data_IF_795414309712
#
_entry.id   IF_795414309712
#
_cell.length_a   1.000
_cell.length_b   1.000
_cell.length_c   1.000
_cell.angle_alpha   90.00
_cell.angle_beta   90.00
_cell.angle_gamma   90.00
#
_symmetry.space_group_name_H-M   'P 1'
#
loop_
_entity.id
_entity.type
_entity.pdbx_description
1 polymer ?
#
# COMPACT_ATOMS: atom_id res chain seq x y z
N UNK A 1 -22.10 27.31 9.58
CA UNK A 1 -22.43 26.07 9.60
C UNK A 1 -22.76 25.27 8.32
N UNK A 2 -24.31 26.19 7.31
CA UNK A 2 -24.82 25.69 6.65
C UNK A 2 -23.60 26.05 5.36
N UNK A 3 -22.90 26.52 5.34
CA UNK A 3 -21.92 26.30 4.05
C UNK A 3 -21.20 25.05 3.68
N UNK A 4 -20.84 24.73 4.97
CA UNK A 4 -19.98 23.49 4.93
C UNK A 4 -20.96 22.26 4.74
N UNK A 5 -22.36 22.58 5.22
CA UNK A 5 -23.13 21.35 5.24
C UNK A 5 -23.53 21.09 3.94
N UNK A 6 -23.52 22.22 2.97
CA UNK A 6 -23.84 22.99 1.35
C UNK A 6 -22.99 21.89 0.40
N UNK A 7 -21.72 22.07 0.53
CA UNK A 7 -20.58 21.79 0.51
C UNK A 7 -20.10 20.09 0.32
N UNK A 8 -20.70 19.52 1.49
CA UNK A 8 -20.87 18.13 1.64
C UNK A 8 -22.04 17.28 1.46
N UNK A 9 -22.86 17.74 0.96
CA UNK A 9 -24.51 17.61 0.32
C UNK A 9 -24.03 16.96 -1.51
N UNK A 10 -23.29 17.96 -1.60
CA UNK A 10 -22.85 18.62 -3.09
C UNK A 10 -22.00 17.68 -3.44
N UNK A 11 -20.91 17.33 -2.52
CA UNK A 11 -19.17 15.99 -2.93
C UNK A 11 -20.35 15.16 -2.78
N UNK A 12 -21.17 14.88 -1.72
CA UNK A 12 -21.84 13.39 -1.69
C UNK A 12 -22.82 13.18 -3.78
N UNK A 13 -23.64 14.21 -3.56
CA UNK A 13 -24.43 14.04 -4.89
C UNK A 13 -23.17 13.74 -6.08
N UNK A 14 -22.51 14.33 -5.85
CA UNK A 14 -21.57 14.62 -7.56
C UNK A 14 -20.71 13.23 -7.61
N UNK A 15 -20.09 12.68 -6.38
CA UNK A 15 -19.39 11.54 -6.31
C UNK A 15 -20.59 9.80 -6.38
N UNK A 16 -21.81 9.92 -6.02
CA UNK A 16 -22.93 9.28 -6.06
C UNK A 16 -23.34 9.47 -7.56
N UNK A 17 -23.57 10.38 -8.37
CA UNK A 17 -23.81 10.92 -9.83
C UNK A 17 -22.43 10.07 -10.54
N UNK A 18 -21.49 10.01 -9.89
CA UNK A 18 -20.22 9.73 -10.82
C UNK A 18 -20.64 8.27 -10.87
N UNK A 19 -20.35 7.74 -9.56
CA UNK A 19 -20.60 6.43 -9.17
C UNK A 19 -21.96 5.88 -10.15
N UNK A 20 -23.26 6.01 -10.42
CA UNK A 20 -24.30 6.00 -10.97
C UNK A 20 -24.28 5.70 -12.57
N UNK A 21 -23.28 6.80 -12.96
CA UNK A 21 -22.66 7.35 -14.61
C UNK A 21 -22.15 5.64 -14.61
N UNK A 22 -21.13 5.39 -14.00
CA UNK A 22 -19.91 4.37 -14.63
C UNK A 22 -20.70 3.32 -14.70
N UNK A 23 -21.44 3.05 -13.68
CA UNK A 23 -22.50 1.75 -13.47
C UNK A 23 -23.40 1.54 -14.57
N UNK A 24 -23.89 2.74 -14.99
CA UNK A 24 -25.07 3.17 -15.80
C UNK A 24 -23.76 2.73 -17.55
N UNK A 25 -22.63 3.23 -17.72
CA UNK A 25 -22.15 2.81 -18.72
C UNK A 25 -21.55 1.45 -18.65
N UNK A 26 -21.28 0.70 -17.70
CA UNK A 26 -20.83 -0.50 -17.39
C UNK A 26 -21.90 -1.36 -17.84
N UNK A 27 -23.03 -1.19 -17.35
CA UNK A 27 -24.08 -2.15 -17.76
C UNK A 27 -24.79 -2.07 -18.73
N UNK A 28 -24.98 -0.86 -19.62
CA UNK A 28 -25.92 -0.56 -20.51
C UNK A 28 -25.83 -1.24 -21.83
N UNK A 29 -24.58 -1.86 -22.25
CA UNK A 29 -23.84 -2.91 -23.38
C UNK A 29 -24.60 -4.49 -22.91
N UNK A 30 -24.90 -4.52 -21.72
CA UNK A 30 -25.36 -6.15 -21.31
C UNK A 30 -26.30 -6.89 -21.43
N UNK A 31 -26.70 -8.01 -21.99
CA UNK A 31 -28.06 -8.45 -22.00
C UNK A 31 -27.99 -9.26 -20.80
N UNK A 32 -29.06 -8.68 -20.10
CA UNK A 32 -29.74 -9.15 -18.60
C UNK A 32 -30.01 -10.63 -18.59
N UNK A 33 -30.63 -10.86 -20.00
CA UNK A 33 -31.17 -12.38 -20.31
C UNK A 33 -30.07 -13.18 -20.21
N UNK A 34 -29.32 -13.01 -21.08
CA UNK A 34 -28.12 -13.67 -20.95
C UNK A 34 -27.20 -13.79 -19.25
N UNK A 35 -26.89 -12.83 -18.84
CA UNK A 35 -26.39 -13.02 -17.36
C UNK A 35 -27.08 -13.59 -16.59
N UNK A 36 -28.28 -13.45 -16.14
CA UNK A 36 -29.58 -14.42 -16.18
C UNK A 36 -28.86 -16.17 -15.91
N UNK A 37 -29.19 -16.50 -17.53
CA UNK A 37 -28.47 -17.27 -17.91
C UNK A 37 -27.24 -18.25 -17.91
N UNK A 38 -26.14 -17.32 -17.45
CA UNK A 38 -24.62 -17.60 -17.13
C UNK A 38 -24.97 -17.88 -16.07
N UNK A 39 -25.75 -17.16 -15.08
CA UNK A 39 -26.43 -17.69 -13.65
C UNK A 39 -26.69 -18.97 -13.16
N UNK A 40 -27.52 -19.14 -13.95
CA UNK A 40 -28.51 -20.41 -13.80
C UNK A 40 -27.70 -21.84 -14.42
N UNK A 41 -26.60 -21.92 -15.42
CA UNK A 41 -25.69 -22.79 -16.26
C UNK A 41 -24.52 -22.94 -15.31
N UNK A 42 -24.30 -21.63 -14.40
CA UNK A 42 -22.80 -22.17 -13.63
C UNK A 42 -22.57 -23.44 -12.70
N UNK A 43 -21.12 -23.48 -12.80
CA UNK A 43 -20.96 -24.60 -12.18
C UNK A 43 -20.93 -24.22 -10.41
N UNK A 44 -22.06 -24.38 -10.12
CA UNK A 44 -21.87 -23.88 -8.36
C UNK A 44 -20.61 -24.31 -7.35
N UNK A 45 -20.05 -25.89 -7.90
CA UNK A 45 -18.57 -26.23 -7.27
C UNK A 45 -17.41 -24.90 -6.98
N UNK A 46 -17.52 -24.20 -8.30
CA UNK A 46 -16.61 -23.47 -8.26
C UNK A 46 -16.82 -22.11 -7.03
N UNK A 47 -18.16 -21.65 -6.81
CA UNK A 47 -18.31 -20.55 -5.83
C UNK A 47 -18.52 -21.53 -4.42
N UNK A 48 -18.77 -22.88 -3.97
CA UNK A 48 -17.97 -23.16 -2.88
C UNK A 48 -16.61 -23.72 -2.70
N UNK A 49 -15.80 -23.75 -3.82
CA UNK A 49 -14.45 -23.29 -3.28
C UNK A 49 -14.14 -21.98 -2.97
N UNK A 50 -14.84 -21.28 -3.62
CA UNK A 50 -14.43 -20.16 -3.62
C UNK A 50 -14.59 -19.77 -1.74
N UNK A 51 -15.66 -19.81 -1.75
CA UNK A 51 -16.65 -19.28 -0.40
C UNK A 51 -15.57 -20.46 0.94
N UNK A 52 -15.03 -21.82 0.42
CA UNK A 52 -14.31 -22.00 1.70
C UNK A 52 -13.39 -21.50 1.60
N UNK A 53 -12.53 -21.30 0.43
CA UNK A 53 -11.22 -20.76 1.05
C UNK A 53 -11.51 -19.14 1.52
N UNK A 54 -12.51 -18.48 0.92
CA UNK A 54 -12.86 -17.03 1.72
C UNK A 54 -12.44 -17.54 3.25
N UNK A 55 -14.05 -18.42 3.44
CA UNK A 55 -13.74 -18.20 4.78
C UNK A 55 -12.25 -19.01 5.75
N UNK A 56 -11.65 -19.76 4.83
CA UNK A 56 -9.69 -20.14 5.48
C UNK A 56 -8.88 -18.82 5.66
N UNK A 57 -9.08 -17.50 4.66
CA UNK A 57 -8.94 -16.67 4.50
C UNK A 57 -9.06 -16.01 5.79
N UNK A 58 -10.17 -15.58 6.24
CA UNK A 58 -10.45 -15.20 6.75
C UNK A 58 -10.30 -15.74 8.27
N UNK A 59 -10.21 -16.68 8.46
CA UNK A 59 -9.47 -17.49 9.88
C UNK A 59 -8.14 -17.36 10.08
N UNK A 60 -7.28 -17.22 8.70
CA UNK A 60 -6.27 -16.88 9.04
C UNK A 60 -5.92 -15.15 9.63
N UNK A 61 -6.26 -14.32 8.73
CA UNK A 61 -6.47 -13.01 9.22
C UNK A 61 -6.79 -12.96 10.90
N UNK A 62 -7.77 -13.62 10.94
CA UNK A 62 -8.19 -13.68 12.52
C UNK A 62 -6.98 -14.50 13.58
N UNK A 63 -6.25 -15.35 12.74
CA UNK A 63 -5.10 -15.95 13.76
C UNK A 63 -4.36 -14.94 14.07
N UNK A 64 -3.42 -14.00 12.51
CA UNK A 64 -2.23 -13.32 12.31
C UNK A 64 -2.74 -11.83 13.60
N UNK A 65 -4.05 -11.65 13.52
CA UNK A 65 -4.61 -10.55 14.21
C UNK A 65 -4.28 -10.74 16.44
N UNK A 66 -4.78 -11.85 16.33
CA UNK A 66 -4.77 -12.57 17.56
C UNK A 66 -3.11 -12.86 18.21
N UNK A 67 -1.80 -13.09 16.90
CA UNK A 67 -0.89 -13.24 17.05
C UNK A 67 -0.27 -11.93 17.66
N UNK A 68 -0.41 -10.68 17.04
CA UNK A 68 -0.55 -9.32 17.08
C UNK A 68 -1.04 -8.86 18.65
N UNK A 69 -1.87 -9.42 19.07
CA UNK A 69 -2.59 -8.67 19.92
C UNK A 69 -1.88 -9.26 21.59
N UNK A 70 -1.00 -10.83 20.78
CA UNK A 70 -0.81 -11.56 22.39
C UNK A 70 0.75 -11.02 22.16
N UNK A 71 1.08 -10.40 21.44
CA UNK A 71 3.13 -9.85 21.19
C UNK A 71 2.77 -8.78 22.55
N UNK A 72 1.57 -8.07 22.37
CA UNK A 72 1.26 -7.20 23.31
C UNK A 72 0.46 -7.41 24.89
N UNK A 73 0.78 -8.65 25.63
CA UNK A 73 0.45 -9.60 26.38
C UNK A 73 -0.85 -10.12 27.14
N UNK A 74 -1.91 -9.16 25.78
CA UNK A 74 -2.94 -9.39 25.67
C UNK A 74 -3.32 -10.89 25.64
N UNK A 75 -4.49 -12.04 26.24
CA UNK A 75 -4.39 -12.84 25.43
C UNK A 75 -6.22 -13.05 25.27
N UNK A 76 -6.29 -13.22 23.78
CA UNK A 76 -7.24 -13.37 23.29
C UNK A 76 -7.94 -14.76 22.64
N UNK A 77 -9.39 -15.21 22.24
CA UNK A 77 -9.67 -16.09 21.99
C UNK A 77 -9.83 -16.18 20.64
N UNK A 78 -9.40 -17.17 19.77
CA UNK A 78 -9.65 -16.88 18.20
C UNK A 78 -10.88 -16.95 17.44
N UNK A 79 -11.83 -17.33 18.33
CA UNK A 79 -13.33 -17.10 17.97
C UNK A 79 -13.87 -15.79 18.13
N UNK A 80 -13.28 -15.28 19.55
CA UNK A 80 -13.67 -13.78 19.20
C UNK A 80 -12.90 -12.52 18.53
N UNK A 81 -12.11 -13.20 17.85
CA UNK A 81 -10.75 -12.27 16.91
C UNK A 81 -11.74 -12.61 15.65
N UNK A 82 -12.41 -13.63 15.17
CA UNK A 82 -13.09 -14.66 13.82
C UNK A 82 -13.68 -13.73 13.94
N UNK A 83 -14.84 -13.73 14.93
CA UNK A 83 -15.99 -13.02 14.98
C UNK A 83 -16.16 -11.38 14.68
N UNK A 84 -15.02 -10.34 15.43
CA UNK A 84 -14.71 -9.30 15.54
C UNK A 84 -14.11 -9.18 13.88
N UNK A 85 -13.47 -9.51 13.75
CA UNK A 85 -12.90 -9.53 11.86
C UNK A 85 -14.59 -9.99 11.05
N UNK A 86 -14.86 -10.94 11.46
CA UNK A 86 -16.82 -10.95 10.33
C UNK A 86 -17.00 -9.20 10.55
N UNK A 87 -17.40 -9.40 11.67
CA UNK A 87 -18.22 -8.05 12.12
C UNK A 87 -17.64 -6.91 11.42
N UNK A 88 -16.30 -6.59 11.32
CA UNK A 88 -15.71 -5.82 10.73
C UNK A 88 -16.09 -5.57 9.01
N UNK A 89 -15.74 -6.65 8.03
CA UNK A 89 -16.38 -7.07 6.71
C UNK A 89 -18.02 -6.16 6.86
N UNK A 90 -18.89 -7.15 7.90
CA UNK A 90 -19.96 -6.76 7.69
C UNK A 90 -20.58 -4.92 7.65
N UNK A 91 -19.58 -4.26 8.59
CA UNK A 91 -19.82 -3.05 8.64
C UNK A 91 -18.79 -2.27 7.83
N UNK A 92 -18.02 -2.86 6.96
CA UNK A 92 -17.72 -2.31 6.33
C UNK A 92 -18.63 -1.75 4.36
N UNK A 93 -19.62 -3.15 4.77
CA UNK A 93 -20.67 -3.19 3.64
C UNK A 93 -21.35 -2.07 3.71
N UNK A 94 -21.98 -1.99 5.22
CA UNK A 94 -22.98 -1.02 5.24
C UNK A 94 -22.15 0.77 5.24
N UNK A 95 -21.06 0.79 6.05
CA UNK A 95 -20.26 2.16 5.72
C UNK A 95 -18.64 1.77 5.37
N UNK A 96 -18.40 2.64 4.18
CA UNK A 96 -17.12 2.37 3.40
C UNK A 96 -16.15 2.84 4.62
N UNK A 97 -15.11 1.88 5.09
CA UNK A 97 -14.10 2.16 5.83
C UNK A 97 -14.38 2.30 7.26
N UNK A 98 -15.58 2.00 7.89
CA UNK A 98 -16.04 1.48 8.91
C UNK A 98 -15.58 0.65 9.85
N UNK A 99 -15.42 -0.58 9.10
CA UNK A 99 -14.89 -1.65 9.11
C UNK A 99 -13.58 -2.17 10.42
N UNK A 100 -12.49 -1.45 10.23
CA UNK A 100 -11.42 -1.56 11.14
C UNK A 100 -11.99 -1.00 12.43
N UNK A 101 -12.52 0.25 12.98
CA UNK A 101 -12.80 0.62 13.64
C UNK A 101 -13.93 -0.24 14.60
N UNK A 102 -15.06 -0.85 13.74
CA UNK A 102 -16.04 -1.61 14.08
C UNK A 102 -15.58 -3.19 15.14
N UNK A 103 -14.46 -3.57 13.87
CA UNK A 103 -13.75 -4.56 14.57
C UNK A 103 -12.80 -4.27 15.71
N UNK A 104 -12.49 -3.61 16.26
CA UNK A 104 -11.73 -3.05 17.27
C UNK A 104 -12.68 -2.70 18.87
N UNK A 105 -13.25 -1.84 18.06
CA UNK A 105 -14.83 -1.77 19.39
C UNK A 105 -15.05 -2.81 20.02
N UNK A 106 -15.60 -3.62 18.83
CA UNK A 106 -16.29 -4.85 19.75
C UNK A 106 -14.88 -5.77 20.44
N UNK A 107 -13.85 -6.03 19.97
CA UNK A 107 -13.06 -6.74 20.29
C UNK A 107 -12.59 -5.94 21.72
N UNK A 108 -12.67 -4.80 21.56
CA UNK A 108 -11.94 -4.19 23.06
C UNK A 108 -13.53 -4.16 24.07
N UNK A 109 -14.42 -4.12 23.51
CA UNK A 109 -15.77 -3.93 24.62
C UNK A 109 -15.77 -5.93 25.48
N UNK A 110 -15.84 -6.81 24.21
CA UNK A 110 -15.55 -8.06 24.81
C UNK A 110 -14.60 -8.94 25.52
N UNK A 111 -12.98 -8.32 25.16
CA UNK A 111 -12.23 -9.29 25.61
C UNK A 111 -11.54 -7.88 26.69
N UNK A 112 -12.33 -6.62 27.06
CA UNK A 112 -11.40 -5.68 27.87
C UNK A 112 -10.08 -4.98 27.58
N UNK A 113 -9.81 -5.32 26.15
CA UNK A 113 -8.25 -5.24 25.95
C UNK A 113 -8.79 -3.13 25.77
N UNK A 114 -7.78 -2.49 25.56
CA UNK A 114 -7.68 -1.05 25.14
C UNK A 114 -8.13 -0.84 24.06
N UNK A 115 -9.11 0.15 23.55
CA UNK A 115 -9.32 0.40 22.04
C UNK A 115 -7.93 1.07 21.85
N UNK A 116 -6.98 2.03 22.50
CA UNK A 116 -5.67 2.72 21.19
C UNK A 116 -5.01 1.01 20.87
N UNK A 117 -4.75 0.12 21.70
CA UNK A 117 -3.66 -0.96 21.80
C UNK A 117 -4.21 -1.77 20.69
N UNK A 118 -5.59 -2.11 20.68
CA UNK A 118 -6.43 -2.67 19.22
C UNK A 118 -6.00 -1.97 18.12
N UNK A 119 -5.90 -1.05 17.87
CA UNK A 119 -6.42 0.11 16.78
C UNK A 119 -4.69 0.11 16.44
N UNK A 120 -3.90 0.33 16.98
CA UNK A 120 -2.27 0.28 16.92
C UNK A 120 -1.80 -1.00 16.51
N UNK A 121 -2.21 -2.18 16.63
CA UNK A 121 -2.16 -3.49 15.99
C UNK A 121 -1.98 -3.40 14.47
N UNK A 122 -4.09 -2.76 14.08
CA UNK A 122 -4.24 -2.53 13.22
C UNK A 122 -3.31 -1.69 12.26
N UNK A 123 -3.21 -0.47 12.71
CA UNK A 123 -2.26 0.50 12.17
C UNK A 123 -0.99 -0.40 11.43
N UNK A 124 -0.41 -1.03 12.09
CA UNK A 124 0.78 -2.01 12.13
C UNK A 124 0.90 -2.95 10.81
N UNK A 125 -0.21 -3.61 11.28
CA UNK A 125 -0.78 -4.84 10.18
C UNK A 125 -0.76 -4.05 8.47
N UNK A 126 -1.50 -2.53 8.41
CA UNK A 126 -1.68 -2.12 7.15
C UNK A 126 -0.26 -1.54 6.83
N UNK A 127 0.65 -1.12 7.28
CA UNK A 127 1.98 -0.36 7.52
C UNK A 127 2.51 -1.47 6.50
N UNK A 128 2.95 -2.66 7.56
CA UNK A 128 3.42 -3.93 7.04
C UNK A 128 3.08 -4.41 5.74
N UNK A 129 1.43 -4.48 5.35
CA UNK A 129 0.74 -4.71 4.16
C UNK A 129 1.47 -4.00 3.25
N UNK A 130 1.43 -2.67 3.06
CA UNK A 130 1.72 -1.83 2.25
C UNK A 130 3.57 -2.18 1.72
N UNK A 131 4.38 -2.05 3.08
CA UNK A 131 5.61 -2.50 2.39
C UNK A 131 5.55 -3.71 1.88
N UNK A 132 5.14 -4.61 2.12
CA UNK A 132 5.17 -6.08 1.16
C UNK A 132 4.92 -5.97 0.06
N UNK A 133 3.49 -5.19 0.07
CA UNK A 133 2.81 -4.78 -1.57
C UNK A 133 3.49 -3.97 -2.40
N UNK A 134 4.37 -2.68 -1.79
CA UNK A 134 5.78 -2.22 -2.55
C UNK A 134 6.79 -2.83 -2.75
N UNK A 135 7.34 -3.43 -2.13
CA UNK A 135 8.33 -4.85 -2.55
C UNK A 135 7.71 -5.55 -3.78
N UNK A 136 6.41 -6.37 -3.22
CA UNK A 136 5.86 -7.40 -4.38
C UNK A 136 5.87 -6.46 -5.85
N UNK A 137 5.42 -4.91 -5.78
CA UNK A 137 5.33 -4.19 -7.42
C UNK A 137 6.26 -3.93 -7.77
N UNK A 138 7.78 -3.77 -6.95
CA UNK A 138 9.12 -3.21 -7.00
C UNK A 138 9.51 -4.72 -8.12
N UNK A 139 9.61 -5.85 -7.22
CA UNK A 139 9.82 -7.06 -7.73
C UNK A 139 9.43 -7.40 -9.30
N UNK A 140 7.60 -7.32 -9.41
CA UNK A 140 7.50 -7.80 -10.80
C UNK A 140 7.60 -6.61 -11.99
N UNK A 141 7.95 -5.48 -11.26
CA UNK A 141 8.65 -4.19 -12.24
C UNK A 141 9.54 -4.45 -12.60
N UNK A 142 10.65 -5.14 -11.91
CA UNK A 142 12.43 -5.59 -12.58
C UNK A 142 11.90 -6.77 -13.26
N UNK A 143 11.30 -7.82 -12.59
CA UNK A 143 11.31 -9.23 -13.53
C UNK A 143 10.46 -8.86 -14.97
N UNK A 144 9.84 -7.93 -14.98
CA UNK A 144 8.83 -7.68 -16.54
C UNK A 144 9.26 -5.98 -17.27
N UNK A 145 10.22 -5.76 -16.56
CA UNK A 145 10.84 -5.13 -17.36
C UNK A 145 10.48 -4.72 -18.91
N UNK A 146 10.68 -6.22 -19.96
CA UNK A 146 9.89 -5.91 -21.18
C UNK A 146 8.52 -5.62 -21.30
N UNK A 147 8.24 -6.53 -20.96
CA UNK A 147 6.61 -6.70 -21.08
C UNK A 147 5.74 -4.98 -20.54
N UNK A 148 6.55 -4.36 -19.37
CA UNK A 148 6.48 -3.21 -19.07
C UNK A 148 7.05 -2.48 -20.14
N UNK A 149 7.59 -2.17 -20.42
CA UNK A 149 8.34 -1.37 -21.74
C UNK A 149 7.49 -1.06 -23.04
N UNK A 150 7.14 -2.78 -23.36
CA UNK A 150 6.39 -3.06 -24.33
C UNK A 150 4.83 -2.36 -23.96
N UNK A 151 4.33 -2.21 -23.37
CA UNK A 151 3.28 -1.56 -22.71
C UNK A 151 2.77 -0.14 -23.01
N UNK A 152 4.07 0.45 -22.55
CA UNK A 152 4.50 1.60 -22.44
C UNK A 152 4.14 2.41 -23.78
N UNK A 153 5.57 1.32 -24.63
CA UNK A 153 5.32 1.90 -25.62
C UNK A 153 4.51 1.63 -26.86
N UNK A 154 3.56 0.60 -26.44
CA UNK A 154 2.35 0.85 -27.55
C UNK A 154 1.24 1.78 -27.22
N UNK A 155 1.13 2.14 -25.64
CA UNK A 155 -0.11 3.08 -24.73
C UNK A 155 0.44 4.31 -24.84
N UNK A 156 1.68 4.62 -24.74
CA UNK A 156 2.19 5.98 -24.56
C UNK A 156 3.21 6.14 -25.62
N UNK A 157 3.35 5.05 -26.11
CA UNK A 157 4.64 5.82 -27.02
C UNK A 157 4.48 6.96 -27.91
N UNK A 158 3.03 6.36 -28.77
CA UNK A 158 2.78 7.37 -29.80
C UNK A 158 2.57 9.26 -29.00
N UNK A 159 2.08 9.11 -27.66
CA UNK A 159 1.75 10.33 -26.92
C UNK A 159 3.68 10.88 -26.29
N UNK A 160 4.38 9.99 -26.08
CA UNK A 160 5.83 10.78 -25.55
C UNK A 160 6.21 10.72 -26.63
N UNK A 161 6.55 9.97 -28.07
CA UNK A 161 7.03 10.32 -29.31
C UNK A 161 6.62 12.09 -29.89
N UNK A 162 5.45 12.23 -29.37
CA UNK A 162 4.79 13.43 -29.66
C UNK A 162 5.52 14.39 -28.87
N UNK A 163 5.43 14.63 -27.33
CA UNK A 163 6.32 15.26 -26.06
C UNK A 163 7.77 15.39 -26.67
N UNK A 164 8.28 14.06 -27.18
CA UNK A 164 9.74 14.23 -26.69
C UNK A 164 10.50 14.03 -27.95
N UNK A 165 10.65 15.33 -28.98
CA UNK A 165 11.44 15.25 -30.11
C UNK A 165 13.07 15.13 -29.49
N UNK A 166 14.15 14.25 -29.88
CA UNK A 166 15.07 13.47 -29.35
C UNK A 166 16.02 14.66 -28.96
N UNK A 167 15.76 16.32 -28.88
CA UNK A 167 16.89 17.05 -28.68
C UNK A 167 16.62 17.83 -26.87
N UNK A 168 15.15 17.51 -26.61
CA UNK A 168 14.55 17.75 -25.00
C UNK A 168 14.59 16.81 -24.40
N UNK A 169 14.71 15.76 -24.57
CA UNK A 169 14.38 14.62 -23.66
C UNK A 169 15.77 14.65 -22.33
N UNK A 170 17.01 14.50 -23.08
CA UNK A 170 18.06 14.42 -22.31
C UNK A 170 18.32 15.90 -21.10
N UNK A 171 17.94 17.05 -21.98
CA UNK A 171 18.24 18.42 -21.23
C UNK A 171 16.80 18.10 -20.12
N UNK A 172 15.96 17.85 -20.40
CA UNK A 172 14.36 17.77 -19.25
C UNK A 172 14.85 16.80 -18.27
N UNK A 173 15.34 15.45 -18.35
CA UNK A 173 15.87 14.54 -17.71
C UNK A 173 17.00 15.10 -16.83
N UNK A 174 17.69 15.72 -17.40
CA UNK A 174 18.95 16.72 -16.72
C UNK A 174 18.70 17.25 -15.49
N UNK A 175 17.29 18.72 -15.80
CA UNK A 175 16.83 19.41 -15.21
C UNK A 175 16.28 18.87 -13.87
N UNK A 176 15.34 17.37 -14.34
CA UNK A 176 14.10 16.89 -13.03
C UNK A 176 15.54 16.23 -12.34
N UNK A 177 16.73 15.32 -12.84
CA UNK A 177 17.93 14.74 -11.32
C UNK A 177 18.32 16.05 -11.14
N UNK A 178 18.90 17.07 -11.60
CA UNK A 178 19.09 18.13 -10.81
C UNK A 178 18.23 19.03 -10.04
N UNK A 179 17.20 19.04 -9.81
CA UNK A 179 16.13 19.44 -9.20
C UNK A 179 15.73 18.75 -7.85
N UNK A 180 16.10 17.23 -8.14
CA UNK A 180 15.52 16.39 -7.48
C UNK A 180 16.82 16.23 -6.00
N UNK A 181 17.61 16.35 -6.85
CA UNK A 181 18.85 16.00 -6.05
C UNK A 181 19.28 17.42 -5.22
N UNK A 182 18.22 18.57 -5.60
CA UNK A 182 19.19 20.39 -5.18
C UNK A 182 17.61 20.12 -3.66
N UNK A 183 16.23 19.58 -4.36
CA UNK A 183 15.28 19.23 -3.27
C UNK A 183 15.66 18.71 -2.73
N UNK A 184 16.53 17.33 -2.46
CA UNK A 184 16.75 16.59 -1.48
C UNK A 184 18.12 16.90 -0.26
N UNK A 185 18.76 17.79 -1.28
CA UNK A 185 19.79 18.37 -0.49
C UNK A 185 19.21 20.06 0.55
N UNK A 186 18.34 20.82 -0.51
CA UNK A 186 17.77 21.58 0.94
C UNK A 186 16.98 21.19 1.77
N UNK A 187 16.38 19.75 1.61
CA UNK A 187 15.39 19.05 2.77
C UNK A 187 16.73 18.64 3.99
N UNK A 188 17.96 18.15 3.28
CA UNK A 188 18.72 17.65 4.56
C UNK A 188 19.45 18.98 4.85
N UNK A 189 19.52 20.19 4.94
CA UNK A 189 20.20 20.88 5.29
C UNK A 189 19.38 22.01 6.01
N UNK A 190 17.52 21.97 5.98
CA UNK A 190 16.91 22.70 6.34
C UNK A 190 16.30 22.02 7.48
N UNK A 191 16.24 20.52 7.69
CA UNK A 191 16.07 19.86 8.61
C UNK A 191 17.08 18.88 9.09
N UNK A 192 17.79 19.52 9.38
CA UNK A 192 19.59 19.14 9.78
C UNK A 192 19.08 18.90 11.39
N UNK A 193 19.20 19.91 11.99
CA UNK A 193 18.68 20.18 13.87
C UNK A 193 17.63 19.05 14.12
N UNK A 194 16.35 18.86 12.94
CA UNK A 194 15.32 17.80 13.53
C UNK A 194 16.21 16.28 13.23
N UNK A 195 16.74 15.90 12.40
CA UNK A 195 17.48 14.55 11.85
C UNK A 195 18.33 14.17 12.88
N UNK A 196 19.07 15.26 14.06
CA UNK A 196 20.15 15.08 14.31
C UNK A 196 19.69 14.07 15.85
N UNK A 197 18.58 14.78 16.02
CA UNK A 197 17.57 13.87 17.19
C UNK A 197 16.72 12.81 17.30
N UNK A 198 16.56 12.15 15.82
CA UNK A 198 16.01 10.94 15.59
C UNK A 198 16.80 9.49 16.05
N UNK A 199 16.29 9.21 16.54
CA UNK A 199 17.34 7.70 17.26
C UNK A 199 17.95 7.10 16.25
N UNK A 200 17.69 7.38 15.16
CA UNK A 200 18.27 6.54 13.75
C UNK A 200 19.58 7.28 13.36
N UNK A 201 19.70 8.57 13.65
CA UNK A 201 20.93 9.04 13.35
C UNK A 201 22.30 8.74 13.68
N UNK A 202 22.67 8.00 15.12
CA UNK A 202 23.40 7.76 15.66
C UNK A 202 24.21 6.50 14.66
N UNK A 203 22.93 5.50 14.50
CA UNK A 203 23.72 4.11 13.52
C UNK A 203 24.01 4.39 12.62
N UNK A 204 23.22 5.61 11.58
CA UNK A 204 23.55 5.58 10.49
C UNK A 204 24.96 6.93 10.22
N UNK A 205 25.09 7.42 11.09
CA UNK A 205 26.17 8.08 11.14
C UNK A 205 27.36 7.43 11.43
N UNK A 206 27.61 6.32 12.58
CA UNK A 206 28.69 5.30 13.05
C UNK A 206 28.78 4.42 11.69
N UNK A 207 27.81 4.04 10.89
CA UNK A 207 28.03 3.26 9.50
C UNK A 207 28.82 3.90 8.28
N UNK A 208 28.07 5.56 8.05
CA UNK A 208 28.74 6.31 7.21
C UNK A 208 30.16 6.47 7.62
N UNK A 209 30.86 6.78 8.82
CA UNK A 209 32.21 7.13 9.33
C UNK A 209 33.15 5.87 8.98
N UNK A 210 32.37 4.45 9.26
CA UNK A 210 32.66 3.18 8.92
C UNK A 210 33.25 3.10 8.02
N UNK A 211 32.37 3.29 6.82
CA UNK A 211 32.28 3.40 4.86
C UNK A 211 33.23 4.38 4.93
N UNK A 212 33.05 5.68 5.01
CA UNK A 212 34.40 6.37 5.20
C UNK A 212 35.75 6.22 5.47
N UNK A 213 35.89 5.29 6.99
CA UNK A 213 37.24 4.71 7.29
C UNK A 213 37.51 3.82 6.27
N UNK A 214 36.67 2.99 5.80
CA UNK A 214 37.12 1.77 4.76
C UNK A 214 37.30 2.48 3.43
N UNK A 215 36.86 3.54 3.27
CA UNK A 215 37.12 3.78 2.00
C UNK A 215 38.68 4.55 2.18
N UNK A 216 38.78 5.15 3.34
CA UNK A 216 40.03 5.70 3.24
C UNK A 216 41.17 4.52 3.70
N UNK A 217 41.49 3.63 4.18
CA UNK A 217 42.07 1.98 4.07
C UNK A 217 42.35 1.59 2.96
N UNK A 218 41.42 1.87 2.06
CA UNK A 218 42.03 0.88 0.38
C UNK A 218 42.52 2.05 -0.22
N UNK A 219 42.03 3.62 0.29
CA UNK A 219 43.00 4.58 -0.32
C UNK A 219 44.94 4.65 -0.07
N UNK A 220 44.91 3.70 0.98
CA UNK A 220 46.16 3.99 1.72
C UNK A 220 46.93 2.15 1.61
N UNK A 221 45.95 1.63 1.04
CA UNK A 221 47.09 0.40 0.88
C UNK A 221 47.99 0.56 -0.14
N UNK A 222 49.00 -0.31 0.43
CA UNK A 222 50.41 0.37 -0.63
C UNK A 222 50.65 -0.69 -1.66
N UNK A 223 49.68 -2.57 -1.89
CA UNK A 223 49.48 -3.14 -2.59
C UNK A 223 48.35 -3.12 -3.32
N UNK A 224 47.95 -2.30 -4.03
CA UNK A 224 47.43 -2.11 -4.66
C UNK A 224 46.29 -3.27 -6.08
N UNK A 225 47.13 -4.31 -6.35
CA UNK A 225 46.88 -4.95 -7.47
C UNK A 225 46.60 -6.41 -6.50
N UNK A 226 47.04 -6.67 -5.85
CA UNK A 226 46.47 -8.06 -5.22
C UNK A 226 45.38 -8.22 -4.09
N UNK A 227 44.25 -7.21 -4.86
CA UNK A 227 42.84 -6.97 -4.30
C UNK A 227 41.79 -7.02 -5.38
N UNK A 228 42.54 -7.58 -6.77
CA UNK A 228 41.32 -7.56 -8.04
C UNK A 228 41.43 -8.94 -8.61
N UNK A 229 42.78 -9.64 -8.31
CA UNK A 229 42.65 -11.48 -8.15
C UNK A 229 42.37 -12.12 -6.84
#
# INVERSE_FOLDING_TARGET
>A
MLKKRIISVVEYLFFLGIGILLLWLSVRKLDLTAVWNDILEARYSWLFLALFFALVSHIFRALRWNLLINTLGYKTRLSSTFFAVMFGYLANTAVPRMGELARCGLLSKKEKIPFNALFGTVISERIFDLIVLAALIFFVVIFQLDLLGDFLNRNFGPLLQSMFSYRYSILILVLIVLATLGSIMYLVWAYREKIKKLKFYEPVRKFLDGLWTGIKTIKKMKQKSLFLF
#
